data_IF_045687150826
#
_entry.id   IF_045687150826
#
_cell.length_a   1.000
_cell.length_b   1.000
_cell.length_c   1.000
_cell.angle_alpha   90.00
_cell.angle_beta   90.00
_cell.angle_gamma   90.00
#
_symmetry.space_group_name_H-M   'P 1'
#
loop_
_entity.id
_entity.type
_entity.pdbx_description
1 polymer ?
#
# COMPACT_ATOMS: atom_id res chain seq x y z
N UNK A 1 -11.94 -8.36 -46.44
CA UNK A 1 -12.07 -7.32 -45.32
C UNK A 1 -12.63 -8.19 -43.91
N UNK A 2 -12.16 -8.33 -42.76
CA UNK A 2 -12.49 -9.16 -41.68
C UNK A 2 -12.56 -7.49 -40.84
N UNK A 3 -14.64 -7.25 -40.54
CA UNK A 3 -14.90 -6.60 -39.93
C UNK A 3 -15.30 -7.42 -38.58
N UNK A 4 -14.17 -6.87 -37.98
CA UNK A 4 -14.45 -7.21 -36.01
C UNK A 4 -15.85 -6.29 -35.90
N UNK A 5 -16.69 -7.38 -35.65
CA UNK A 5 -17.92 -6.80 -34.66
C UNK A 5 -17.87 -7.11 -33.48
N UNK A 6 -17.05 -6.05 -32.76
CA UNK A 6 -17.50 -5.76 -31.25
C UNK A 6 -18.61 -5.18 -30.62
N UNK A 7 -19.63 -6.23 -30.86
CA UNK A 7 -20.78 -5.97 -30.06
C UNK A 7 -20.42 -5.93 -28.56
N UNK A 8 -20.23 -4.91 -27.79
CA UNK A 8 -19.52 -4.30 -26.59
C UNK A 8 -21.28 -4.80 -26.08
N UNK A 9 -21.82 -6.59 -25.20
CA UNK A 9 -22.40 -6.53 -24.78
C UNK A 9 -22.94 -5.83 -23.12
N UNK A 10 -23.90 -4.63 -23.55
CA UNK A 10 -23.87 -4.25 -22.46
C UNK A 10 -24.48 -4.63 -21.03
N UNK A 11 -25.02 -5.34 -21.25
CA UNK A 11 -25.34 -6.23 -20.01
C UNK A 11 -24.36 -7.15 -18.93
N UNK A 12 -23.52 -7.60 -20.02
CA UNK A 12 -22.06 -8.02 -19.06
C UNK A 12 -21.81 -6.88 -18.32
N UNK A 13 -21.64 -5.57 -19.07
CA UNK A 13 -20.69 -4.49 -18.28
C UNK A 13 -21.62 -4.49 -17.17
N UNK A 14 -23.01 -4.14 -17.02
CA UNK A 14 -23.84 -3.67 -15.74
C UNK A 14 -23.49 -4.89 -14.81
N UNK A 15 -23.60 -5.92 -15.03
CA UNK A 15 -23.34 -6.98 -13.73
C UNK A 15 -22.03 -7.10 -13.42
N UNK A 16 -20.81 -6.70 -14.21
CA UNK A 16 -19.46 -6.59 -13.44
C UNK A 16 -19.42 -5.29 -12.53
N UNK A 17 -19.98 -4.32 -13.13
CA UNK A 17 -20.35 -2.90 -12.65
C UNK A 17 -21.62 -3.18 -11.24
N UNK A 18 -22.22 -3.68 -11.09
CA UNK A 18 -23.07 -4.36 -9.54
C UNK A 18 -22.06 -4.97 -9.20
N UNK A 19 -21.39 -6.21 -9.32
CA UNK A 19 -20.65 -7.31 -9.09
C UNK A 19 -19.15 -6.16 -7.84
N UNK A 20 -18.90 -5.27 -9.10
CA UNK A 20 -17.62 -4.37 -8.34
C UNK A 20 -18.20 -3.54 -7.31
N UNK A 21 -19.48 -2.55 -7.20
CA UNK A 21 -19.72 -2.45 -6.29
C UNK A 21 -20.23 -2.94 -5.01
N UNK A 22 -20.43 -4.41 -5.36
CA UNK A 22 -21.34 -4.97 -4.01
C UNK A 22 -19.53 -5.46 -3.38
N UNK A 23 -18.51 -5.98 -4.17
CA UNK A 23 -17.24 -6.15 -3.52
C UNK A 23 -16.90 -5.01 -2.57
N UNK A 24 -16.75 -3.55 -3.26
CA UNK A 24 -16.82 -2.55 -2.37
C UNK A 24 -17.54 -2.33 -1.17
N UNK A 25 -18.37 -2.62 -0.99
CA UNK A 25 -19.60 -2.37 -0.06
C UNK A 25 -18.81 -3.92 0.88
N UNK A 26 -18.87 -4.69 0.49
CA UNK A 26 -18.20 -5.51 1.67
C UNK A 26 -17.07 -5.10 2.09
N UNK A 27 -15.98 -4.79 1.62
CA UNK A 27 -14.68 -4.54 1.91
C UNK A 27 -14.73 -3.22 2.76
N UNK A 28 -15.83 -2.55 2.73
CA UNK A 28 -15.90 -1.25 3.60
C UNK A 28 -16.55 -1.87 5.10
N UNK A 29 -17.45 -2.73 5.37
CA UNK A 29 -17.87 -3.38 5.88
C UNK A 29 -17.18 -4.60 7.05
N UNK A 30 -16.31 -5.15 6.20
CA UNK A 30 -15.69 -6.08 6.59
C UNK A 30 -14.12 -5.44 7.89
N UNK A 31 -14.25 -5.40 8.94
CA UNK A 31 -13.72 -4.73 9.79
C UNK A 31 -12.93 -5.55 10.59
N UNK A 32 -11.59 -5.20 10.85
CA UNK A 32 -10.47 -6.02 11.90
C UNK A 32 -10.27 -4.56 12.92
N UNK A 33 -11.47 -4.71 13.94
CA UNK A 33 -10.91 -3.54 15.01
C UNK A 33 -11.13 -2.01 14.45
N UNK A 34 -10.21 -1.06 14.43
CA UNK A 34 -10.64 0.22 13.96
C UNK A 34 -10.26 0.34 12.21
N UNK A 35 -9.94 -0.90 11.87
CA UNK A 35 -9.50 -0.98 10.53
C UNK A 35 -10.42 -1.73 9.74
N UNK A 36 -10.67 -1.05 8.13
CA UNK A 36 -11.70 -1.90 7.20
C UNK A 36 -10.70 -2.60 5.90
N UNK A 37 -10.69 -3.85 5.29
CA UNK A 37 -10.24 -4.03 4.37
C UNK A 37 -10.11 -3.06 3.25
N UNK A 38 -11.02 -1.78 3.13
CA UNK A 38 -11.01 -0.95 2.26
C UNK A 38 -10.10 0.43 2.82
N UNK A 39 -9.70 0.23 3.68
CA UNK A 39 -8.63 0.95 4.60
C UNK A 39 -7.11 0.86 3.47
N UNK A 40 -7.18 0.22 2.96
CA UNK A 40 -5.91 -0.47 2.63
C UNK A 40 -5.88 0.24 0.68
N UNK A 41 -7.14 0.92 0.46
CA UNK A 41 -7.39 1.54 -0.73
C UNK A 41 -7.36 3.13 -0.14
N UNK A 42 -7.66 3.81 0.61
CA UNK A 42 -7.88 5.02 1.05
C UNK A 42 -6.65 5.46 1.62
N UNK A 43 -5.99 4.80 2.68
CA UNK A 43 -5.18 5.59 3.36
C UNK A 43 -3.81 5.17 3.46
N UNK A 44 -3.50 6.33 2.16
CA UNK A 44 -2.01 5.77 1.56
C UNK A 44 -0.75 6.06 2.24
N UNK A 45 -0.96 8.01 2.65
CA UNK A 45 -0.19 8.54 3.59
C UNK A 45 1.28 8.08 3.97
N UNK A 46 0.14 7.32 5.06
CA UNK A 46 0.82 6.63 6.59
C UNK A 46 -0.18 5.72 6.41
N UNK A 47 0.14 4.56 6.34
CA UNK A 47 -0.99 3.06 6.44
C UNK A 47 -0.33 2.81 7.57
N UNK A 48 -1.15 3.11 9.01
CA UNK A 48 -0.99 3.04 10.44
C UNK A 48 -1.64 1.19 10.43
N UNK A 49 -2.54 0.97 9.14
CA UNK A 49 -3.02 -0.21 9.36
C UNK A 49 -2.24 -1.66 8.80
N UNK A 50 -1.31 -1.19 8.27
CA UNK A 50 -0.20 -2.26 8.30
C UNK A 50 -0.03 -3.30 9.77
N UNK A 51 0.28 -2.14 10.56
CA UNK A 51 0.45 -3.03 12.25
C UNK A 51 -1.13 -3.80 12.71
N UNK A 52 -1.84 -4.23 11.93
CA UNK A 52 -2.95 -5.06 12.56
C UNK A 52 -2.59 -5.93 12.33
N UNK A 53 -2.50 -7.64 12.78
CA UNK A 53 -1.89 -8.48 12.81
C UNK A 53 -3.00 -9.32 12.19
N UNK A 54 -4.55 -9.30 12.84
CA UNK A 54 -5.71 -9.76 12.46
C UNK A 54 -6.04 -9.18 10.63
N UNK A 55 -5.96 -8.19 10.54
CA UNK A 55 -6.11 -7.26 9.26
C UNK A 55 -4.96 -8.34 8.19
N UNK A 56 -4.04 -8.31 8.57
CA UNK A 56 -2.98 -8.43 7.78
C UNK A 56 -2.95 -10.05 7.73
N UNK A 57 -3.33 -11.07 8.71
CA UNK A 57 -3.97 -12.80 8.41
C UNK A 57 -4.88 -12.31 7.35
N UNK A 58 -5.58 -11.68 7.71
CA UNK A 58 -7.39 -11.73 6.53
C UNK A 58 -6.79 -11.79 5.13
N UNK A 59 -5.92 -10.47 4.64
CA UNK A 59 -5.25 -10.15 3.27
C UNK A 59 -4.49 -11.68 2.96
N UNK A 60 -3.91 -12.17 3.89
CA UNK A 60 -2.97 -13.44 2.90
C UNK A 60 -4.12 -14.63 3.08
N UNK A 61 -4.85 -14.43 3.90
CA UNK A 61 -5.26 -16.51 3.93
C UNK A 61 -6.71 -15.99 2.38
N UNK A 62 -6.40 -17.57 2.21
CA UNK A 62 -6.74 -17.55 0.67
C UNK A 62 -8.51 -17.56 0.51
N UNK A 63 -9.22 -17.07 2.01
CA UNK A 63 -10.30 -17.33 1.93
C UNK A 63 -10.94 -15.73 1.40
N UNK A 64 -9.92 -14.42 1.57
CA UNK A 64 -10.16 -13.00 0.56
C UNK A 64 -10.25 -12.93 -0.96
N UNK A 65 -9.66 -14.31 -1.49
CA UNK A 65 -9.72 -14.21 -2.89
C UNK A 65 -11.20 -15.30 -3.19
N UNK A 66 -11.56 -15.79 -2.29
CA UNK A 66 -13.07 -16.50 -2.74
C UNK A 66 -14.24 -15.57 -2.32
N UNK A 67 -13.99 -14.25 -1.51
CA UNK A 67 -14.77 -13.53 -0.86
C UNK A 67 -14.91 -12.18 -1.97
N UNK A 68 -13.69 -12.10 -2.54
CA UNK A 68 -13.29 -11.15 -2.86
C UNK A 68 -12.46 -11.16 -4.21
N UNK A 69 -13.11 -12.31 -5.47
CA UNK A 69 -13.01 -12.40 -6.45
C UNK A 69 -12.10 -11.03 -7.64
N UNK A 70 -12.69 -9.86 -7.24
CA UNK A 70 -12.26 -9.06 -8.04
C UNK A 70 -11.11 -8.37 -7.62
N UNK A 71 -11.56 -7.89 -6.41
CA UNK A 71 -10.21 -6.78 -5.66
C UNK A 71 -9.18 -7.40 -5.14
N UNK A 72 -9.09 -9.16 -5.12
CA UNK A 72 -8.67 -9.52 -3.84
C UNK A 72 -6.85 -9.35 -4.62
N UNK A 73 -6.71 -9.59 -5.76
CA UNK A 73 -5.17 -9.15 -6.08
C UNK A 73 -5.09 -7.83 -6.31
N UNK A 74 -5.55 -6.74 -5.92
CA UNK A 74 -5.16 -5.41 -6.47
C UNK A 74 -5.21 -5.24 -4.88
N UNK A 75 -6.19 -5.99 -3.84
CA UNK A 75 -6.09 -5.40 -2.28
C UNK A 75 -4.85 -6.25 -1.61
N UNK A 76 -4.19 -7.32 -2.24
CA UNK A 76 -2.42 -8.17 -1.85
C UNK A 76 -2.01 -7.17 -2.12
N UNK A 77 -1.72 -6.58 -3.59
CA UNK A 77 -0.37 -5.43 -3.96
C UNK A 77 -0.82 -4.09 -3.30
N UNK A 78 -1.93 -3.57 -3.05
CA UNK A 78 -1.76 -2.36 -2.09
C UNK A 78 -1.10 -2.62 -1.36
N UNK A 79 -1.76 -3.68 -0.38
CA UNK A 79 -1.41 -3.94 0.91
C UNK A 79 0.55 -4.02 1.15
N UNK A 80 1.36 -5.13 0.38
CA UNK A 80 2.35 -5.16 -0.11
C UNK A 80 2.91 -3.83 -0.33
N UNK A 81 2.32 -3.02 -0.88
CA UNK A 81 2.74 -1.40 -1.47
C UNK A 81 2.92 -0.77 -0.12
N UNK A 82 1.94 -1.13 1.24
CA UNK A 82 1.83 0.05 1.72
C UNK A 82 2.71 -0.96 3.17
N UNK A 83 3.43 -2.30 3.30
CA UNK A 83 4.13 -2.51 4.02
C UNK A 83 5.48 -2.70 3.75
N UNK A 84 5.90 -1.72 2.71
CA UNK A 84 6.74 -1.72 2.07
C UNK A 84 7.38 -0.19 2.12
N UNK A 85 5.83 0.69 2.27
CA UNK A 85 5.72 1.97 2.90
C UNK A 85 6.05 2.66 4.59
N UNK A 86 5.69 1.63 5.06
CA UNK A 86 6.34 2.04 6.45
C UNK A 86 7.78 1.98 6.56
N UNK A 87 8.46 0.62 6.43
CA UNK A 87 9.64 0.02 6.17
C UNK A 87 10.09 1.18 5.82
N UNK A 88 10.30 1.56 4.82
CA UNK A 88 10.92 2.85 4.55
C UNK A 88 10.52 3.83 5.16
N UNK A 89 9.48 4.95 5.65
CA UNK A 89 9.19 5.44 6.76
C UNK A 89 10.12 5.29 8.12
N UNK A 90 9.82 4.48 8.54
CA UNK A 90 10.31 3.91 10.15
C UNK A 90 11.80 3.51 9.89
N UNK A 91 12.61 3.47 8.65
CA UNK A 91 13.86 3.71 8.13
C UNK A 91 14.38 4.52 8.44
N UNK A 92 13.85 5.78 7.76
CA UNK A 92 14.17 7.01 7.12
C UNK A 92 14.33 7.96 8.80
N UNK A 93 12.94 7.88 9.09
CA UNK A 93 12.94 8.59 10.85
C UNK A 93 13.98 8.39 11.74
N UNK A 94 14.21 6.85 11.73
CA UNK A 94 15.82 6.82 12.27
C UNK A 94 17.57 7.43 11.79
N UNK A 95 17.16 7.60 10.63
CA UNK A 95 18.62 7.70 9.77
C UNK A 95 18.81 9.43 9.63
N UNK A 96 17.39 10.00 9.55
CA UNK A 96 17.51 11.40 9.33
C UNK A 96 17.70 12.22 10.90
N UNK A 97 18.85 12.39 11.09
CA UNK A 97 19.10 13.41 11.93
C UNK A 97 19.02 15.05 11.68
N UNK A 98 17.89 15.26 12.18
CA UNK A 98 17.31 16.48 11.93
C UNK A 98 16.38 17.03 13.02
N UNK A 99 16.62 18.23 13.45
CA UNK A 99 16.22 18.76 14.61
C UNK A 99 14.89 18.95 14.67
N UNK A 100 14.16 18.00 14.16
CA UNK A 100 12.83 17.77 14.35
C UNK A 100 12.39 16.78 15.13
N UNK A 101 11.14 16.83 15.76
CA UNK A 101 10.44 15.46 16.11
C UNK A 101 9.83 14.56 15.04
N UNK A 102 10.48 13.18 15.85
CA UNK A 102 10.39 12.05 14.50
C UNK A 102 8.90 12.44 14.02
N UNK A 103 8.11 12.42 14.64
CA UNK A 103 6.48 12.42 13.74
C UNK A 103 6.35 13.51 12.73
N UNK A 104 7.20 14.39 13.19
CA UNK A 104 7.33 15.80 12.04
C UNK A 104 8.06 15.20 10.39
N UNK A 105 8.81 14.26 11.03
CA UNK A 105 9.96 14.43 10.07
C UNK A 105 9.17 13.24 9.32
N UNK A 106 8.40 11.93 9.78
CA UNK A 106 7.55 11.19 9.43
C UNK A 106 6.68 11.62 8.94
N UNK A 107 5.84 12.89 9.08
CA UNK A 107 5.05 13.67 8.26
C UNK A 107 5.26 14.38 6.90
N UNK A 108 6.48 14.57 7.00
CA UNK A 108 7.30 15.47 5.88
C UNK A 108 7.43 14.55 4.97
N UNK A 109 8.52 13.40 5.25
CA UNK A 109 8.14 12.09 4.46
C UNK A 109 7.38 11.49 3.67
N UNK A 110 6.17 11.40 4.82
CA UNK A 110 4.98 11.22 4.04
C UNK A 110 4.34 11.44 2.80
N UNK A 111 4.70 12.67 2.10
CA UNK A 111 4.40 13.36 1.40
C UNK A 111 5.05 12.80 -0.08
N UNK A 112 6.31 11.96 0.38
CA UNK A 112 6.98 11.00 -0.91
C UNK A 112 6.66 9.87 -1.58
N UNK A 113 6.83 9.75 -2.53
CA UNK A 113 6.39 8.48 -2.84
C UNK A 113 7.71 7.06 -2.90
N UNK A 114 7.37 6.00 -2.32
CA UNK A 114 7.94 5.14 -2.17
C UNK A 114 9.39 5.10 -2.93
N UNK A 115 9.56 5.46 -4.15
CA UNK A 115 10.96 5.72 -5.34
C UNK A 115 11.57 6.63 -4.56
N UNK A 116 10.81 7.91 -4.20
CA UNK A 116 12.10 9.10 -3.41
C UNK A 116 12.13 8.83 -2.61
N UNK A 117 11.54 7.92 -1.73
CA UNK A 117 12.03 7.66 -0.04
C UNK A 117 13.32 6.45 -0.23
N UNK A 118 13.10 5.48 -1.10
CA UNK A 118 14.19 4.65 -1.53
C UNK A 118 15.24 4.88 -1.92
N UNK A 119 15.57 6.49 -3.11
CA UNK A 119 16.61 7.12 -2.86
C UNK A 119 16.88 8.18 -1.98
N UNK A 120 16.70 8.17 -0.78
CA UNK A 120 17.22 8.52 0.13
C UNK A 120 17.80 7.76 1.26
N UNK A 121 17.10 6.58 1.30
CA UNK A 121 17.82 5.34 2.00
C UNK A 121 19.04 5.12 1.64
N UNK A 122 19.10 5.02 -0.05
CA UNK A 122 20.08 4.82 -0.58
C UNK A 122 21.43 5.43 -0.43
N UNK A 123 21.08 6.68 -0.44
CA UNK A 123 22.12 8.27 -0.55
C UNK A 123 22.54 8.47 1.35
N UNK A 124 21.92 7.99 2.06
CA UNK A 124 21.83 7.96 2.86
C UNK A 124 23.37 6.42 3.67
N UNK A 125 23.27 5.53 3.21
CA UNK A 125 23.99 4.36 3.15
C UNK A 125 25.13 4.82 2.75
N UNK A 126 25.57 4.92 1.52
CA UNK A 126 26.66 5.20 0.65
C UNK A 126 27.74 6.54 1.45
N UNK A 127 26.94 7.95 1.67
CA UNK A 127 27.66 8.65 2.48
C UNK A 127 28.20 8.23 3.70
N UNK A 128 27.80 6.95 4.69
CA UNK A 128 27.92 6.57 5.83
C UNK A 128 29.33 5.57 5.75
N UNK A 129 29.08 5.00 4.07
CA UNK A 129 30.07 3.89 3.74
C UNK A 129 31.42 5.14 3.62
N UNK A 130 31.45 6.21 2.56
CA UNK A 130 32.21 6.85 2.43
C UNK A 130 32.86 7.93 3.19
N UNK A 131 32.06 8.26 4.80
CA UNK A 131 33.15 8.63 6.01
C UNK A 131 33.55 7.37 6.56
N UNK A 132 33.85 6.13 6.89
CA UNK A 132 34.23 5.03 6.93
C UNK A 132 35.73 4.75 6.46
N UNK A 133 35.91 4.99 5.02
CA UNK A 133 36.84 4.48 4.59
C UNK A 133 37.71 5.49 4.73
N UNK A 134 37.69 7.28 5.11
CA UNK A 134 38.33 8.14 5.17
C UNK A 134 39.02 8.57 6.47
N UNK A 135 38.38 7.27 7.19
CA UNK A 135 38.91 7.44 8.90
C UNK A 135 40.01 6.52 9.60
N UNK A 136 40.85 6.60 8.53
CA UNK A 136 41.93 5.43 8.66
C UNK A 136 43.20 6.13 7.83
#
# INVERSE_FOLDING_TARGET
KLEFNCSIDLSDFESYQVACLEEVAKLKINRFGWNSLFDVFSKHVDPTFVLNDSLQQAIKSPLVEKEFPIYCSLLRSKFEHAVKRVALLDTLQNILDMPLPNEIIRKILSYLDNRHLEYIVKGKKERKTSRKVKSV
#
